data_IF_518659364326
#
_entry.id   IF_518659364326
#
_cell.length_a   1.000
_cell.length_b   1.000
_cell.length_c   1.000
_cell.angle_alpha   90.00
_cell.angle_beta   90.00
_cell.angle_gamma   90.00
#
_symmetry.space_group_name_H-M   'P 1'
#
loop_
_entity.id
_entity.type
_entity.pdbx_description
1 polymer ?
#
# COMPACT_ATOMS: atom_id res chain seq x y z
N UNK A 1 43.84 1.26 45.33
CA UNK A 1 42.55 2.42 44.53
C UNK A 1 42.18 1.54 43.32
N UNK A 2 41.21 0.47 43.41
CA UNK A 2 40.60 0.22 42.20
C UNK A 2 39.63 1.54 41.78
N UNK A 3 40.29 2.02 40.09
CA UNK A 3 39.57 2.74 39.83
C UNK A 3 38.71 1.91 38.59
N UNK A 4 37.14 2.13 39.09
CA UNK A 4 36.12 1.58 38.38
C UNK A 4 36.40 2.03 37.00
N UNK A 5 36.55 1.57 35.65
CA UNK A 5 36.15 1.97 34.41
C UNK A 5 34.40 2.08 34.28
N UNK A 6 34.02 3.12 34.29
CA UNK A 6 32.85 3.27 33.93
C UNK A 6 32.68 2.86 32.48
N UNK A 7 31.71 1.83 32.02
CA UNK A 7 31.66 1.62 31.01
C UNK A 7 30.48 2.25 30.09
N UNK A 8 30.90 3.55 29.23
CA UNK A 8 29.77 4.77 28.60
C UNK A 8 28.10 3.45 28.56
N UNK A 9 27.39 4.01 29.18
CA UNK A 9 25.96 3.27 28.74
C UNK A 9 25.33 3.88 27.60
N UNK A 10 25.89 4.70 26.35
CA UNK A 10 25.48 4.67 24.88
C UNK A 10 25.50 3.36 24.32
N UNK A 11 26.39 2.51 24.51
CA UNK A 11 26.33 1.13 23.94
C UNK A 11 25.10 0.17 23.58
N UNK A 12 24.30 0.56 25.32
CA UNK A 12 23.34 -0.39 25.54
C UNK A 12 21.97 0.89 24.86
N UNK A 13 21.87 1.67 24.60
CA UNK A 13 20.80 2.67 24.37
C UNK A 13 20.64 2.41 22.83
N UNK A 14 22.22 1.97 22.16
CA UNK A 14 21.90 2.06 20.32
C UNK A 14 21.21 0.82 20.17
N UNK A 15 21.45 -0.07 20.85
CA UNK A 15 21.25 -1.44 21.01
C UNK A 15 20.15 -1.97 21.07
N UNK A 16 19.09 -1.33 22.08
CA UNK A 16 17.81 -1.09 22.49
C UNK A 16 17.37 -0.42 20.97
N UNK A 17 17.69 0.79 20.58
CA UNK A 17 17.15 1.62 19.98
C UNK A 17 16.84 0.71 18.14
N UNK A 18 17.59 -0.17 17.82
CA UNK A 18 17.75 -0.50 16.83
C UNK A 18 16.76 -2.31 16.68
N UNK A 19 17.04 -2.63 18.28
CA UNK A 19 15.90 -3.63 18.66
C UNK A 19 14.18 -3.30 18.63
N UNK A 20 14.39 -2.16 18.68
CA UNK A 20 12.99 -1.66 18.28
C UNK A 20 12.67 -1.56 17.24
N UNK A 21 13.54 -1.13 16.87
CA UNK A 21 12.96 -0.97 14.98
C UNK A 21 12.96 -2.08 13.75
N UNK A 22 13.22 -3.23 14.83
CA UNK A 22 13.21 -4.35 13.85
C UNK A 22 11.94 -4.88 14.25
N UNK A 23 11.21 -4.64 15.87
CA UNK A 23 10.06 -4.92 16.36
C UNK A 23 9.01 -4.37 14.94
N UNK A 24 8.69 -3.16 14.35
CA UNK A 24 8.29 -2.40 13.70
C UNK A 24 7.64 -3.23 12.30
N UNK A 25 6.51 -3.29 12.43
CA UNK A 25 5.40 -4.27 11.54
C UNK A 25 5.84 -3.56 10.09
N UNK A 26 6.58 -3.75 9.20
CA UNK A 26 7.32 -3.85 7.89
C UNK A 26 6.29 -3.52 7.14
N UNK A 27 5.01 -4.17 7.14
CA UNK A 27 3.86 -3.88 5.67
C UNK A 27 3.05 -2.82 5.58
N UNK A 28 3.33 -1.67 5.15
CA UNK A 28 2.48 -0.80 5.29
C UNK A 28 0.97 -1.18 4.85
N UNK A 29 0.65 -1.99 4.38
CA UNK A 29 -1.36 -2.45 4.42
C UNK A 29 -1.66 -3.92 5.20
N UNK A 30 -2.23 -3.23 6.18
CA UNK A 30 -2.44 -4.70 6.82
C UNK A 30 -4.31 -4.93 6.42
N UNK A 31 -3.82 -5.37 4.99
CA UNK A 31 -4.96 -6.46 4.35
C UNK A 31 -5.23 -7.59 4.95
N UNK A 32 -6.40 -8.15 4.75
CA UNK A 32 -7.39 -9.16 4.62
C UNK A 32 -8.25 -9.09 3.74
N UNK A 33 -7.90 -10.57 2.52
CA UNK A 33 -8.19 -9.74 1.09
C UNK A 33 -9.67 -10.59 0.98
N UNK A 34 -10.77 -10.41 1.89
CA UNK A 34 -11.84 -10.72 1.66
C UNK A 34 -12.54 -9.48 2.67
N UNK A 35 -11.68 -8.69 3.42
CA UNK A 35 -12.25 -7.37 3.91
C UNK A 35 -12.28 -6.29 2.87
N UNK A 36 -11.99 -6.44 1.93
CA UNK A 36 -11.83 -4.46 0.60
C UNK A 36 -12.99 -4.72 0.13
N UNK A 37 -13.88 -3.56 0.19
CA UNK A 37 -14.93 -3.47 -0.20
C UNK A 37 -15.05 -2.53 -1.31
N UNK A 38 -13.73 -1.34 -1.32
CA UNK A 38 -13.64 -0.76 -2.17
C UNK A 38 -12.40 0.02 -2.62
N UNK A 39 -11.93 -0.02 -3.66
CA UNK A 39 -10.34 0.68 -3.77
C UNK A 39 -10.61 1.27 -4.72
N UNK A 40 -9.76 2.70 -4.65
CA UNK A 40 -9.60 3.82 -5.06
C UNK A 40 -7.80 3.78 -5.73
N UNK A 41 -7.53 3.97 -7.09
CA UNK A 41 -6.24 4.33 -7.31
C UNK A 41 -6.08 5.39 -7.92
N UNK A 42 -5.10 6.23 -7.39
CA UNK A 42 -4.96 7.35 -8.25
C UNK A 42 -3.20 7.27 -8.76
N UNK A 43 -3.38 7.04 -9.85
CA UNK A 43 -1.85 6.74 -10.24
C UNK A 43 -1.21 8.23 -11.24
N UNK A 44 -1.13 9.14 -10.54
CA UNK A 44 -0.40 10.14 -11.28
C UNK A 44 -1.40 11.00 -11.85
N UNK A 45 -2.84 11.30 -11.57
CA UNK A 45 -4.24 12.04 -11.91
C UNK A 45 -4.88 10.69 -12.69
N UNK A 46 -4.42 9.89 -13.18
CA UNK A 46 -5.17 8.85 -13.48
C UNK A 46 -5.73 8.33 -12.26
N UNK A 47 -7.41 8.57 -12.27
CA UNK A 47 -7.89 7.66 -11.17
C UNK A 47 -8.67 6.48 -11.75
N UNK A 48 -8.92 5.38 -10.98
CA UNK A 48 -9.40 4.16 -11.13
C UNK A 48 -10.24 3.72 -9.97
N UNK A 49 -11.71 3.48 -10.01
CA UNK A 49 -12.06 3.12 -8.63
C UNK A 49 -12.97 2.21 -9.01
N UNK A 50 -12.61 0.87 -7.79
CA UNK A 50 -13.03 -0.82 -8.08
C UNK A 50 -13.92 -0.80 -6.57
N UNK A 51 -15.57 -1.66 -7.06
CA UNK A 51 -16.48 -2.06 -5.83
C UNK A 51 -16.89 -3.08 -5.95
N UNK A 52 -17.21 -3.65 -5.17
CA UNK A 52 -17.88 -5.32 -4.77
C UNK A 52 -18.60 -4.96 -3.63
N UNK A 53 -20.29 -5.34 -3.57
CA UNK A 53 -21.28 -5.30 -2.57
C UNK A 53 -20.86 -6.52 -1.39
N UNK A 54 -20.13 -7.42 -1.70
CA UNK A 54 -19.87 -8.25 -0.51
C UNK A 54 -18.99 -8.92 -0.86
N UNK A 55 -18.28 -9.22 0.23
CA UNK A 55 -16.87 -10.21 0.57
C UNK A 55 -17.58 -11.25 -0.33
N UNK A 56 -16.53 -12.01 -1.69
CA UNK A 56 -16.62 -12.43 -2.61
C UNK A 56 -17.01 -12.23 -3.39
N UNK A 57 -17.78 -11.78 -3.37
CA UNK A 57 -18.51 -10.99 -4.89
C UNK A 57 -18.02 -10.41 -6.03
N UNK A 58 -17.84 -10.60 -7.39
CA UNK A 58 -17.26 -10.10 -8.17
C UNK A 58 -16.77 -8.41 -8.61
N UNK A 59 -15.75 -8.32 -8.52
CA UNK A 59 -15.50 -6.56 -8.38
C UNK A 59 -16.05 -6.44 -9.57
N UNK A 60 -16.22 -4.95 -9.61
CA UNK A 60 -16.61 -4.15 -10.67
C UNK A 60 -15.53 -2.17 -10.81
N UNK A 61 -15.39 -2.32 -11.87
CA UNK A 61 -14.68 -1.06 -12.30
C UNK A 61 -15.91 0.15 -11.87
N UNK A 62 -16.24 1.33 -11.48
CA UNK A 62 -16.87 2.18 -11.09
C UNK A 62 -16.64 3.15 -11.63
N UNK A 63 -15.53 3.77 -11.58
CA UNK A 63 -14.61 5.09 -12.33
C UNK A 63 -13.30 4.88 -13.27
N UNK A 64 -13.28 5.38 -14.48
CA UNK A 64 -14.12 6.01 -14.97
C UNK A 64 -15.43 5.34 -16.18
N UNK A 65 -15.27 4.43 -16.46
CA UNK A 65 -16.40 3.44 -16.59
C UNK A 65 -17.03 2.64 -16.06
N UNK A 66 -18.15 2.36 -16.07
CA UNK A 66 -18.93 0.76 -15.14
C UNK A 66 -18.25 -0.30 -16.16
N UNK A 67 -17.45 -1.08 -15.72
CA UNK A 67 -16.91 -2.20 -16.18
C UNK A 67 -16.92 -3.45 -15.33
N UNK A 68 -16.93 -4.79 -15.90
CA UNK A 68 -16.78 -5.98 -14.94
C UNK A 68 -14.72 -6.05 -15.06
N UNK A 69 -14.40 -6.21 -14.55
CA UNK A 69 -12.47 -6.63 -13.77
C UNK A 69 -12.52 -8.08 -14.52
N UNK A 70 -11.28 -8.17 -14.51
CA UNK A 70 -10.50 -9.17 -14.72
C UNK A 70 -10.26 -10.28 -13.77
N UNK A 71 -10.79 -11.36 -13.05
CA UNK A 71 -11.05 -11.62 -11.54
C UNK A 71 -9.05 -11.83 -11.27
N UNK A 72 -8.30 -12.26 -11.93
CA UNK A 72 -7.06 -12.78 -11.91
C UNK A 72 -6.46 -11.95 -11.41
N UNK A 73 -6.41 -10.28 -12.43
CA UNK A 73 -5.93 -9.39 -12.30
C UNK A 73 -6.22 -8.41 -10.87
N UNK A 74 -7.64 -8.66 -10.40
CA UNK A 74 -7.72 -8.30 -8.92
C UNK A 74 -7.39 -8.97 -7.93
N UNK A 75 -7.02 -10.48 -8.51
CA UNK A 75 -6.22 -11.26 -7.07
C UNK A 75 -4.74 -10.96 -6.73
N UNK A 76 -3.84 -10.61 -8.83
CA UNK A 76 -2.33 -9.94 -8.09
C UNK A 76 -2.54 -8.54 -8.01
N UNK A 77 -3.84 -7.77 -7.73
CA UNK A 77 -3.73 -6.11 -7.08
C UNK A 77 -3.61 -6.08 -5.65
N UNK A 78 -4.20 -7.71 -5.07
CA UNK A 78 -4.82 -7.31 -3.69
C UNK A 78 -3.48 -8.17 -3.05
N UNK A 79 -3.14 -9.74 -4.18
CA UNK A 79 -2.49 -9.94 -3.19
C UNK A 79 -1.12 -9.60 -3.27
N UNK A 80 -0.59 -8.28 -4.14
CA UNK A 80 0.57 -7.56 -4.34
C UNK A 80 0.48 -6.72 -2.90
N UNK A 81 -0.59 -5.86 -3.34
CA UNK A 81 -0.94 -5.00 -1.73
C UNK A 81 -0.38 -5.54 -0.56
N UNK A 82 -1.03 -6.63 -0.47
CA UNK A 82 -1.10 -7.64 0.58
C UNK A 82 0.63 -7.89 1.19
N UNK A 83 1.24 -8.34 0.20
CA UNK A 83 2.46 -8.94 0.22
C UNK A 83 3.69 -7.46 0.42
N UNK A 84 3.20 -6.39 0.01
CA UNK A 84 4.03 -5.02 0.08
C UNK A 84 4.77 -5.22 1.56
N UNK A 85 5.79 -4.41 1.54
CA UNK A 85 6.95 -4.98 2.62
C UNK A 85 7.65 -4.22 2.39
N UNK A 86 7.94 -2.83 3.58
CA UNK A 86 9.09 -2.11 3.21
C UNK A 86 10.57 -2.67 3.70
N UNK A 87 11.44 -2.14 3.00
CA UNK A 87 13.06 -2.22 3.45
C UNK A 87 13.28 -1.43 4.69
N UNK A 88 12.65 -0.32 5.08
CA UNK A 88 12.76 0.20 6.09
C UNK A 88 11.94 0.92 6.69
N UNK A 89 11.63 1.03 7.87
CA UNK A 89 10.58 1.96 8.67
C UNK A 89 11.03 3.22 9.32
N UNK A 90 10.76 4.17 9.20
CA UNK A 90 10.81 5.50 9.58
C UNK A 90 10.25 6.31 10.43
N UNK A 91 10.60 6.79 11.77
CA UNK A 91 9.42 7.89 12.19
C UNK A 91 9.51 9.07 11.44
N UNK A 92 8.26 9.73 11.52
CA UNK A 92 8.09 11.08 10.45
C UNK A 92 9.31 12.09 10.89
N UNK A 93 9.73 11.84 12.13
CA UNK A 93 10.91 13.42 12.51
C UNK A 93 11.97 12.53 12.53
N UNK A 94 12.21 11.37 11.52
CA UNK A 94 13.75 11.00 11.30
C UNK A 94 14.14 10.99 9.45
N UNK A 95 12.59 11.26 8.79
CA UNK A 95 12.73 11.56 7.50
C UNK A 95 11.62 11.76 6.96
N UNK A 96 11.57 12.95 6.01
CA UNK A 96 10.65 14.01 5.18
C UNK A 96 10.26 12.86 4.01
N UNK A 97 8.86 12.92 3.68
CA UNK A 97 8.96 13.06 2.13
C UNK A 97 8.69 14.26 1.70
N UNK A 98 8.73 14.09 0.28
CA UNK A 98 8.76 15.54 -0.38
C UNK A 98 7.25 16.18 -0.55
N UNK A 99 7.40 17.20 -0.62
CA UNK A 99 5.82 17.72 -0.66
C UNK A 99 4.94 18.37 -2.25
N UNK A 100 4.52 16.97 -2.02
CA UNK A 100 3.89 16.70 -3.71
C UNK A 100 2.12 17.09 -3.75
N UNK A 101 1.84 17.01 -4.68
CA UNK A 101 0.07 17.45 -4.76
C UNK A 101 -0.29 15.81 -5.68
N UNK A 102 -1.45 15.53 -5.38
CA UNK A 102 -1.84 14.17 -5.62
C UNK A 102 -2.03 13.60 -6.82
N UNK A 103 -1.57 14.48 -7.84
CA UNK A 103 -1.80 14.40 -9.16
C UNK A 103 0.11 14.36 -9.58
N UNK A 104 0.97 14.05 -8.52
CA UNK A 104 2.24 14.04 -8.84
C UNK A 104 2.72 12.08 -8.31
N UNK A 105 1.99 11.99 -7.42
CA UNK A 105 1.94 10.61 -6.67
C UNK A 105 0.95 9.56 -7.24
N UNK A 106 1.13 8.68 -6.83
CA UNK A 106 0.50 7.44 -7.06
C UNK A 106 0.19 7.01 -5.19
N UNK A 107 -1.36 7.08 -5.21
CA UNK A 107 -2.17 6.63 -4.29
C UNK A 107 -3.09 5.43 -3.78
N UNK A 108 -3.26 4.58 -3.20
CA UNK A 108 -4.21 3.74 -3.68
C UNK A 108 -5.32 3.65 -1.92
N UNK A 109 -6.12 4.04 -2.24
CA UNK A 109 -7.23 4.01 -1.08
C UNK A 109 -8.14 2.81 -0.88
N UNK A 110 -8.16 2.19 0.13
CA UNK A 110 -9.24 1.30 0.28
C UNK A 110 -9.51 1.03 1.65
N UNK A 111 -11.28 0.93 1.31
CA UNK A 111 -12.46 0.99 2.33
C UNK A 111 -12.55 -1.00 2.63
N UNK A 112 -12.56 -0.98 3.73
CA UNK A 112 -13.21 -2.34 4.11
C UNK A 112 -14.73 -2.46 4.65
N UNK A 113 -15.89 -3.57 4.40
CA UNK A 113 -16.42 -3.85 5.25
C UNK A 113 -16.03 -4.04 6.80
N UNK A 114 -17.02 -3.28 7.58
CA UNK A 114 -17.07 -3.51 9.11
C UNK A 114 -17.44 -5.26 9.43
N UNK A 115 -18.45 -5.79 9.24
CA UNK A 115 -18.55 -6.85 9.19
C UNK A 115 -20.26 -6.77 10.11
N UNK A 116 -20.40 -5.47 9.81
CA UNK A 116 -22.03 -4.93 10.51
C UNK A 116 -22.55 -4.56 8.64
N UNK A 117 -24.21 -4.81 9.54
CA UNK A 117 -25.23 -5.07 8.36
C UNK A 117 -25.32 -3.52 8.63
N UNK A 118 -25.70 -2.61 7.48
CA UNK A 118 -26.31 -1.57 7.61
C UNK A 118 -27.87 -1.89 7.92
N UNK A 119 -28.57 -0.76 8.34
CA UNK A 119 -29.68 -0.18 8.67
C UNK A 119 -30.93 -1.02 8.13
N UNK A 120 -30.60 -1.07 6.55
CA UNK A 120 -31.39 -1.95 6.01
C UNK A 120 -31.91 -3.43 6.00
N UNK A 121 -30.30 -4.03 6.59
CA UNK A 121 -30.33 -5.62 7.54
C UNK A 121 -29.50 -6.27 5.85
N UNK A 122 -29.40 -5.43 4.95
CA UNK A 122 -29.26 -6.36 3.46
C UNK A 122 -28.07 -6.58 3.07
N UNK A 123 -27.37 -4.76 3.02
CA UNK A 123 -25.81 -4.59 3.00
C UNK A 123 -24.57 -4.65 4.10
N UNK A 124 -23.37 -5.09 3.80
CA UNK A 124 -22.87 -4.89 4.91
C UNK A 124 -22.19 -3.34 4.59
N UNK A 125 -22.01 -3.11 5.84
CA UNK A 125 -21.82 -1.61 6.26
C UNK A 125 -20.11 -1.38 5.66
N UNK A 126 -19.69 -0.52 5.30
CA UNK A 126 -18.08 -0.21 5.06
C UNK A 126 -17.47 1.22 5.83
N UNK A 127 -16.03 0.64 6.24
CA UNK A 127 -15.32 1.92 6.74
C UNK A 127 -15.91 2.71 6.40
N UNK A 128 -15.71 4.13 7.36
CA UNK A 128 -16.04 5.40 6.66
C UNK A 128 -14.45 6.10 6.18
N UNK A 129 -14.19 5.63 6.97
CA UNK A 129 -12.29 6.45 6.52
C UNK A 129 -11.56 5.45 5.73
N UNK A 130 -11.16 5.68 4.56
CA UNK A 130 -10.31 4.82 3.94
C UNK A 130 -9.42 4.54 4.45
N UNK A 131 -8.17 3.52 4.78
CA UNK A 131 -6.66 3.36 4.68
C UNK A 131 -6.04 4.00 3.37
N UNK A 132 -5.50 4.80 3.43
CA UNK A 132 -4.64 5.40 1.75
C UNK A 132 -3.20 4.94 2.12
N UNK A 133 -2.70 4.29 1.16
CA UNK A 133 -0.88 4.52 0.92
C UNK A 133 -0.68 5.59 -0.17
N UNK A 134 0.21 6.13 0.29
CA UNK A 134 1.02 7.34 -0.39
C UNK A 134 2.11 7.02 -1.39
N UNK A 135 2.35 6.70 -2.15
CA UNK A 135 3.38 6.57 -2.88
C UNK A 135 4.54 7.76 -3.41
N UNK A 136 5.69 7.43 -3.24
CA UNK A 136 5.94 9.24 -3.33
C UNK A 136 7.36 8.96 -4.83
N UNK A 137 7.50 9.51 -5.72
CA UNK A 137 8.04 9.21 -6.40
C UNK A 137 9.57 9.86 -6.28
N UNK A 138 10.70 8.78 -6.68
CA UNK A 138 12.31 9.30 -6.31
C UNK A 138 12.48 10.53 -6.21
N UNK A 139 13.28 11.09 -5.70
CA UNK A 139 13.33 12.85 -5.38
C UNK A 139 14.03 13.54 -6.55
N UNK A 140 15.34 12.47 -7.33
CA UNK A 140 16.28 12.95 -8.06
C UNK A 140 15.32 11.72 -9.86
N UNK A 141 15.17 12.87 -10.59
CA UNK A 141 15.26 12.38 -12.35
C UNK A 141 16.11 12.20 -12.93
N UNK A 142 16.99 11.06 -12.05
CA UNK A 142 18.14 10.31 -13.07
C UNK A 142 18.74 9.37 -11.95
N UNK A 143 18.10 9.37 -10.83
CA UNK A 143 18.77 8.30 -9.93
C UNK A 143 17.84 6.91 -9.99
N UNK A 144 18.67 5.66 -10.53
CA UNK A 144 18.33 4.38 -10.15
C UNK A 144 17.98 3.78 -8.79
N UNK A 145 16.97 4.77 -7.84
CA UNK A 145 17.27 4.46 -6.61
C UNK A 145 15.72 3.51 -6.43
N UNK A 146 16.31 2.15 -6.22
CA UNK A 146 15.65 1.08 -6.62
C UNK A 146 14.65 1.11 -4.59
N UNK A 147 14.56 2.55 -4.53
CA UNK A 147 13.82 2.73 -3.20
C UNK A 147 13.00 3.71 -3.43
N UNK A 148 11.61 3.59 -2.80
CA UNK A 148 10.62 5.02 -2.81
C UNK A 148 9.97 5.03 -1.68
N UNK A 149 9.69 6.36 -1.21
CA UNK A 149 9.03 6.59 0.23
C UNK A 149 7.47 6.62 0.06
N UNK A 150 7.06 6.13 1.14
CA UNK A 150 5.54 6.16 1.64
C UNK A 150 4.96 6.00 2.38
N UNK A 151 3.99 6.27 2.49
CA UNK A 151 3.31 6.75 3.51
C UNK A 151 1.85 5.87 4.13
N UNK A 152 1.15 6.08 5.28
CA UNK A 152 -0.21 5.46 4.96
C UNK A 152 -1.04 6.20 6.22
N UNK A 153 -2.15 6.53 5.52
CA UNK A 153 -3.26 7.41 6.39
C UNK A 153 -3.40 7.02 8.25
N UNK A 154 -3.49 5.53 8.54
CA UNK A 154 -3.44 5.15 9.38
C UNK A 154 -2.35 5.11 10.49
N UNK A 155 -1.30 5.34 10.31
CA UNK A 155 -0.38 5.32 10.93
C UNK A 155 0.53 6.60 10.29
N UNK A 156 1.25 6.83 11.53
CA UNK A 156 2.73 7.76 11.35
C UNK A 156 3.87 7.42 11.59
N UNK A 157 4.07 7.11 10.13
CA UNK A 157 5.28 6.36 9.68
C UNK A 157 5.68 6.72 8.36
N UNK A 158 6.79 6.29 7.76
CA UNK A 158 7.27 6.40 6.64
C UNK A 158 8.02 5.21 6.53
N UNK A 159 8.07 4.73 5.28
CA UNK A 159 8.09 3.59 4.77
C UNK A 159 8.74 3.49 3.36
N UNK A 160 10.10 3.02 3.33
CA UNK A 160 10.69 2.29 1.97
C UNK A 160 10.68 1.32 1.60
N UNK A 161 10.22 1.63 0.52
CA UNK A 161 9.35 0.44 -0.70
C UNK A 161 10.52 0.20 -1.67
N UNK A 162 10.91 -1.26 -2.12
CA UNK A 162 11.55 -1.42 -3.05
C UNK A 162 10.65 -1.12 -4.49
N UNK A 163 11.03 -0.92 -5.40
CA UNK A 163 10.37 -0.11 -6.78
C UNK A 163 10.02 -1.92 -7.45
N UNK A 164 11.35 -2.63 -7.34
CA UNK A 164 10.99 -3.76 -8.42
C UNK A 164 11.16 -5.19 -6.85
N UNK A 165 11.03 -6.64 -8.10
CA UNK A 165 11.34 -7.09 -7.07
C UNK A 165 12.77 -7.91 -7.54
N UNK A 166 13.59 -7.17 -7.60
CA UNK A 166 15.11 -7.94 -8.37
C UNK A 166 15.65 -8.36 -6.86
N UNK A 167 15.98 -7.58 -5.72
CA UNK A 167 16.53 -7.72 -4.51
C UNK A 167 16.11 -9.22 -3.71
N UNK A 168 14.73 -9.22 -3.96
CA UNK A 168 13.94 -10.29 -3.39
C UNK A 168 12.99 -10.70 -4.25
N UNK A 169 13.05 -11.81 -4.30
CA UNK A 169 11.92 -12.44 -5.83
C UNK A 169 10.75 -12.61 -5.13
N UNK A 170 10.55 -12.98 -3.47
CA UNK A 170 9.41 -13.10 -2.59
C UNK A 170 8.43 -11.90 -2.30
N UNK A 171 9.16 -10.74 -2.37
CA UNK A 171 8.56 -9.73 -1.74
C UNK A 171 8.19 -8.64 -3.64
N UNK A 172 7.04 -8.16 -3.53
CA UNK A 172 6.69 -7.71 -4.53
C UNK A 172 7.13 -6.39 -4.33
N UNK A 173 8.11 -5.58 -5.53
CA UNK A 173 7.69 -4.15 -5.72
C UNK A 173 6.73 -3.44 -6.12
N UNK A 174 7.02 -2.19 -5.69
CA UNK A 174 5.52 -1.14 -5.65
C UNK A 174 5.41 -0.96 -8.01
N UNK A 175 6.11 -1.46 -8.72
CA UNK A 175 6.00 -1.74 -10.17
C UNK A 175 5.04 -2.87 -10.48
N UNK A 176 4.89 -4.00 -9.11
CA UNK A 176 4.49 -4.93 -9.60
C UNK A 176 2.54 -4.73 -9.63
N UNK A 177 2.35 -3.44 -8.55
CA UNK A 177 0.99 -3.03 -8.59
C UNK A 177 0.34 -2.51 -9.72
N UNK A 178 -0.59 -3.35 -10.19
CA UNK A 178 -1.80 -3.10 -11.55
C UNK A 178 -1.98 -2.10 -11.10
N UNK A 179 -1.61 -0.59 -12.11
CA UNK A 179 -2.92 0.66 -11.81
C UNK A 179 -2.89 1.04 -13.22
N UNK A 180 -3.02 0.32 -13.94
CA UNK A 180 -3.87 0.42 -15.23
C UNK A 180 -5.13 0.15 -15.55
N UNK A 181 -5.51 0.64 -15.96
CA UNK A 181 -7.12 0.41 -16.13
C UNK A 181 -7.47 -0.86 -17.19
N UNK A 182 -6.71 -0.81 -18.67
CA UNK A 182 -6.31 -1.45 -19.34
C UNK A 182 -6.09 -2.95 -18.60
N UNK A 183 -5.11 -3.38 -17.76
CA UNK A 183 -5.12 -4.18 -17.15
C UNK A 183 -6.41 -4.91 -15.85
N UNK A 184 -6.99 -4.29 -15.59
CA UNK A 184 -7.80 -4.30 -14.32
C UNK A 184 -8.90 -4.99 -15.57
N UNK A 185 -9.43 -4.26 -16.36
CA UNK A 185 -10.55 -4.85 -16.90
C UNK A 185 -11.17 -6.46 -17.24
N UNK A 186 -11.71 -6.73 -17.74
CA UNK A 186 -12.18 -7.84 -18.40
C UNK A 186 -11.98 -7.85 -19.74
N UNK A 187 -10.95 -8.41 -20.06
CA UNK A 187 -10.95 -8.88 -22.01
C UNK A 187 -12.28 -9.58 -21.93
N UNK A 188 -13.53 -8.86 -22.53
CA UNK A 188 -14.58 -9.40 -22.82
C UNK A 188 -13.77 -9.80 -24.69
N UNK A 189 -14.23 -10.68 -25.29
CA UNK A 189 -14.41 -11.69 -26.45
C UNK A 189 -14.59 -10.89 -27.26
N UNK A 190 -15.45 -9.68 -27.50
CA UNK A 190 -16.26 -8.44 -28.57
C UNK A 190 -14.63 -7.96 -29.58
N UNK A 191 -13.62 -8.62 -29.30
CA UNK A 191 -12.41 -7.86 -30.07
C UNK A 191 -12.15 -8.81 -31.06
N UNK A 192 -12.75 -9.86 -31.37
CA UNK A 192 -12.47 -10.74 -32.28
C UNK A 192 -13.62 -10.31 -33.56
N UNK A 193 -13.53 -9.03 -34.01
CA UNK A 193 -13.65 -8.68 -35.82
C UNK A 193 -12.67 -8.25 -36.79
#
# INVERSE_FOLDING_TARGET
RDIQRVQPVHSHFISMQSGIRQLRDHRPLLLHPAMPASIEINNRGQRIALERKTPGSPWKITYPLSLDTDPAMMDVLLGTLQKLTAVRVYNPEETSVPDMTDDQITSVSIRNFTGRLSGDGKSLQMEEQPVTLRIYPPSDNGSLSELVKATVSDRKAVFELAQTTETNKEVPGVRNIPLDLGLLRSKQLTDIG
#
